data_IF_848066233433
#
_entry.id   IF_848066233433
#
_cell.length_a   1.000
_cell.length_b   1.000
_cell.length_c   1.000
_cell.angle_alpha   90.00
_cell.angle_beta   90.00
_cell.angle_gamma   90.00
#
_symmetry.space_group_name_H-M   'P 1'
#
loop_
_entity.id
_entity.type
_entity.pdbx_description
1 polymer ?
#
# COMPACT_ATOMS: atom_id res chain seq x y z
N UNK A 1 19.96 -12.48 17.39
CA UNK A 1 19.43 -11.84 16.82
C UNK A 1 18.15 -10.71 16.96
N UNK A 2 19.00 -9.78 16.46
CA UNK A 2 18.16 -8.24 16.59
C UNK A 2 16.90 -8.14 15.69
N UNK A 3 15.72 -8.26 16.28
CA UNK A 3 14.56 -8.11 15.48
C UNK A 3 14.60 -7.51 14.43
N UNK A 4 13.64 -7.08 13.03
CA UNK A 4 13.81 -6.42 12.46
C UNK A 4 13.88 -4.73 13.01
N UNK A 5 14.50 -3.68 12.95
CA UNK A 5 13.95 -3.01 13.96
C UNK A 5 13.75 -1.93 12.90
N UNK A 6 12.19 -1.86 13.52
CA UNK A 6 11.40 -0.79 13.03
C UNK A 6 11.46 0.39 12.87
N UNK A 7 11.54 1.44 11.92
CA UNK A 7 11.71 2.38 12.01
C UNK A 7 9.99 3.20 11.72
N UNK A 8 9.46 4.35 12.51
CA UNK A 8 8.28 5.18 12.77
C UNK A 8 8.37 6.45 11.63
N UNK A 9 7.58 6.51 10.76
CA UNK A 9 7.49 7.39 10.23
C UNK A 9 5.69 8.17 10.37
N UNK A 10 6.13 9.59 10.65
CA UNK A 10 5.01 10.55 10.49
C UNK A 10 4.11 10.38 8.49
N UNK A 11 2.88 10.26 9.06
CA UNK A 11 2.46 10.10 7.55
C UNK A 11 1.25 11.13 7.54
N UNK A 12 0.77 11.91 6.24
CA UNK A 12 -0.57 12.41 6.35
C UNK A 12 -1.32 11.52 5.51
N UNK A 13 -2.36 10.79 5.28
CA UNK A 13 -3.16 10.22 4.43
C UNK A 13 -4.28 11.31 4.11
N UNK A 14 -3.77 11.83 2.79
CA UNK A 14 -4.55 12.76 2.26
C UNK A 14 -6.31 12.30 1.58
N UNK A 15 -6.03 11.14 0.97
CA UNK A 15 -7.04 10.28 0.30
C UNK A 15 -7.15 9.22 0.50
N UNK A 16 -7.61 7.76 0.39
CA UNK A 16 -8.24 7.04 0.03
C UNK A 16 -8.96 6.04 -1.09
N UNK A 17 -8.57 5.93 -1.71
CA UNK A 17 -8.93 5.30 -2.57
C UNK A 17 -9.18 3.56 -2.44
N UNK A 18 -8.79 3.02 -1.71
CA UNK A 18 -9.08 1.43 -1.55
C UNK A 18 -8.54 1.15 0.22
N UNK A 19 -9.87 0.35 0.89
CA UNK A 19 -9.73 0.10 1.67
C UNK A 19 -10.27 -1.16 1.97
N UNK A 20 -9.94 -2.23 3.02
CA UNK A 20 -10.19 -3.56 3.62
C UNK A 20 -10.68 -3.15 4.45
N UNK A 21 -11.00 -4.43 5.04
CA UNK A 21 -11.10 -5.29 6.66
C UNK A 21 -11.16 -4.07 7.34
N UNK A 22 -9.86 -3.27 7.41
CA UNK A 22 -9.10 -2.61 8.21
C UNK A 22 -9.33 -1.15 7.30
N UNK A 23 -10.20 -0.22 8.65
CA UNK A 23 -10.10 1.26 7.47
C UNK A 23 -8.92 2.13 8.06
N UNK A 24 -8.59 2.72 6.51
CA UNK A 24 -7.47 3.64 7.21
C UNK A 24 -8.03 5.04 7.11
N UNK A 25 -7.81 6.05 8.52
CA UNK A 25 -8.39 7.52 8.00
C UNK A 25 -7.56 8.48 7.56
N UNK A 26 -7.79 9.38 7.22
CA UNK A 26 -7.67 10.80 6.81
C UNK A 26 -7.52 11.58 7.86
N UNK A 27 -5.75 12.03 7.89
CA UNK A 27 -5.01 12.48 8.60
C UNK A 27 -4.25 12.40 9.22
N UNK A 28 -3.26 13.01 10.03
CA UNK A 28 -2.03 12.77 10.55
C UNK A 28 -1.63 11.14 11.13
N UNK A 29 -0.68 10.03 10.76
CA UNK A 29 -0.98 8.87 11.24
C UNK A 29 0.56 8.62 10.89
N UNK A 30 0.66 7.60 12.15
CA UNK A 30 2.01 6.30 12.41
C UNK A 30 2.03 5.29 11.05
N UNK A 31 3.36 5.80 10.11
CA UNK A 31 3.59 4.17 9.27
C UNK A 31 4.60 3.73 9.81
N UNK A 32 5.01 2.50 9.71
CA UNK A 32 5.96 1.58 10.47
C UNK A 32 6.71 1.00 9.09
N UNK A 33 7.83 1.20 9.34
CA UNK A 33 8.79 0.49 8.04
C UNK A 33 9.98 -0.29 8.68
N UNK A 34 9.90 -1.84 8.18
CA UNK A 34 11.14 -2.38 8.69
C UNK A 34 12.46 -1.66 8.33
N UNK A 35 13.24 -1.25 9.28
CA UNK A 35 14.67 -0.76 8.93
C UNK A 35 15.47 -1.60 7.36
N UNK A 36 15.51 -2.83 7.33
CA UNK A 36 15.75 -3.50 6.28
C UNK A 36 15.36 -2.71 4.91
N UNK A 37 14.02 -2.40 4.84
CA UNK A 37 13.95 -1.98 3.98
C UNK A 37 14.01 -0.71 3.29
N UNK A 38 14.24 0.37 4.19
CA UNK A 38 14.99 1.34 4.26
C UNK A 38 16.11 1.28 4.13
N UNK A 39 17.03 0.24 4.41
CA UNK A 39 18.41 0.16 4.17
C UNK A 39 18.80 -0.45 2.61
N UNK A 40 17.84 -1.22 2.38
CA UNK A 40 17.69 -1.38 0.50
C UNK A 40 17.35 -0.77 -0.52
N UNK A 41 16.74 0.66 0.69
CA UNK A 41 15.90 1.65 -1.01
C UNK A 41 14.86 0.84 -1.73
N UNK A 42 14.32 -0.43 -0.89
CA UNK A 42 12.86 -0.73 -1.82
C UNK A 42 12.00 -0.14 -1.53
N UNK A 43 11.76 0.92 -0.58
CA UNK A 43 11.27 2.14 -0.31
C UNK A 43 11.53 3.39 -0.03
N UNK A 44 11.57 4.20 -1.59
CA UNK A 44 12.05 5.49 -1.52
C UNK A 44 10.71 6.62 -1.20
N UNK A 45 11.17 6.75 0.18
CA UNK A 45 10.08 7.99 0.69
C UNK A 45 11.35 9.59 1.20
N UNK A 46 10.32 10.61 0.13
CA UNK A 46 11.40 12.28 0.57
C UNK A 46 10.20 12.74 2.14
N UNK A 47 10.74 13.19 2.91
CA UNK A 47 9.83 14.41 3.96
C UNK A 47 9.28 15.18 3.12
N UNK A 48 7.75 15.36 2.61
CA UNK A 48 7.67 16.75 2.07
C UNK A 48 6.88 16.15 0.72
N UNK A 49 6.94 15.25 -0.10
CA UNK A 49 6.78 14.58 -0.83
C UNK A 49 5.00 13.86 -1.05
N UNK A 50 4.40 14.18 -1.54
CA UNK A 50 3.04 13.42 -1.74
C UNK A 50 3.26 11.92 -2.21
N UNK A 51 2.90 10.71 -2.13
CA UNK A 51 3.04 9.14 -2.29
C UNK A 51 1.43 8.60 -2.80
N UNK A 52 1.07 8.10 -3.75
CA UNK A 52 0.13 7.39 -3.98
C UNK A 52 1.24 5.68 -3.25
N UNK A 53 0.28 5.43 -2.14
CA UNK A 53 0.89 4.29 -1.29
C UNK A 53 -0.35 3.27 -1.40
N UNK A 54 0.28 1.88 -1.85
CA UNK A 54 -0.19 0.99 -2.22
C UNK A 54 0.60 -0.34 -1.04
N UNK A 55 -0.32 -0.59 -0.37
CA UNK A 55 -0.16 -2.08 0.43
C UNK A 55 -0.66 -3.23 0.20
N UNK A 56 0.61 -3.93 0.43
CA UNK A 56 0.46 -5.37 0.36
C UNK A 56 -0.11 -6.31 1.13
N UNK A 57 -1.55 -7.15 1.08
CA UNK A 57 -1.37 -8.02 1.58
C UNK A 57 -0.42 -9.66 2.55
N UNK A 58 0.44 -9.64 1.44
CA UNK A 58 1.61 -10.57 1.56
C UNK A 58 2.65 -9.88 2.85
N UNK A 59 2.70 -10.54 3.21
CA UNK A 59 3.85 -10.64 4.55
C UNK A 59 3.67 -9.08 5.89
N UNK A 60 2.78 -8.63 6.05
CA UNK A 60 1.93 -8.23 6.97
C UNK A 60 1.87 -8.48 8.13
N UNK A 61 2.89 -8.17 9.24
CA UNK A 61 3.21 -8.90 10.14
C UNK A 61 2.39 -8.63 11.58
N UNK A 62 1.74 -7.17 11.47
CA UNK A 62 1.02 -6.87 11.98
C UNK A 62 -0.61 -5.85 11.83
N UNK A 63 -1.46 -6.74 11.29
CA UNK A 63 -2.71 -6.06 10.48
C UNK A 63 -3.42 -4.97 11.83
N UNK A 64 -2.94 -4.55 12.69
CA UNK A 64 -3.22 -3.18 13.37
C UNK A 64 -2.49 -1.92 12.70
N UNK A 65 -1.53 -2.01 11.91
CA UNK A 65 -0.42 -0.99 11.50
C UNK A 65 -0.37 -0.96 10.48
N UNK A 66 -0.01 0.52 10.06
CA UNK A 66 -0.45 0.76 8.78
C UNK A 66 1.45 0.97 8.75
N UNK A 67 1.77 -0.27 7.91
CA UNK A 67 3.24 -1.14 7.11
C UNK A 67 3.52 -0.75 6.01
N UNK A 68 4.86 -0.03 6.04
CA UNK A 68 5.09 0.02 4.10
C UNK A 68 5.78 -0.77 4.59
N UNK A 69 6.19 -1.92 3.78
CA UNK A 69 6.91 -3.23 3.87
C UNK A 69 7.32 -2.93 2.34
N UNK A 70 8.76 -4.48 2.36
CA UNK A 70 9.15 -4.00 0.39
C UNK A 70 7.94 -4.53 -0.38
N UNK A 71 6.67 -5.82 0.03
CA UNK A 71 5.70 -6.10 -0.32
C UNK A 71 4.78 -4.87 -0.89
N UNK A 72 4.97 -3.41 -0.61
CA UNK A 72 3.86 -2.43 -0.77
C UNK A 72 4.62 -1.24 -2.05
N UNK A 73 3.82 -0.56 -2.66
CA UNK A 73 4.28 0.33 -3.40
C UNK A 73 4.31 1.34 -3.00
N UNK A 74 5.42 2.49 -2.82
CA UNK A 74 5.61 3.86 -2.77
C UNK A 74 5.65 4.76 -4.20
N UNK A 75 4.67 5.38 -5.27
CA UNK A 75 4.84 6.13 -5.89
C UNK A 75 4.80 7.80 -6.04
N UNK A 76 5.54 8.23 -6.48
CA UNK A 76 5.60 9.79 -6.05
C UNK A 76 4.15 10.04 -6.89
N UNK A 77 3.49 10.94 -6.29
CA UNK A 77 2.26 11.24 -6.58
C UNK A 77 2.09 12.29 -8.23
N UNK A 78 0.89 12.14 -8.71
CA UNK A 78 0.91 12.86 -10.05
C UNK A 78 -0.63 13.37 -10.18
N UNK A 79 -1.01 14.37 -10.09
CA UNK A 79 -2.16 14.83 -10.08
C UNK A 79 -3.20 14.49 -10.94
N UNK A 80 -2.80 13.91 -12.39
CA UNK A 80 -3.41 13.36 -13.14
C UNK A 80 -4.20 12.22 -12.81
N UNK A 81 -3.49 11.17 -11.95
CA UNK A 81 -3.90 9.73 -11.30
C UNK A 81 -5.46 9.94 -10.42
N UNK A 82 -5.61 11.78 -10.10
CA UNK A 82 -6.42 11.53 -8.93
C UNK A 82 -8.33 11.08 -10.02
N UNK A 83 -8.17 11.32 -10.96
CA UNK A 83 -9.38 10.99 -11.99
C UNK A 83 -9.87 9.70 -12.04
N UNK A 84 -8.96 9.19 -12.87
CA UNK A 84 -8.95 7.79 -12.80
C UNK A 84 -8.81 6.60 -11.83
N UNK A 85 -7.83 6.68 -10.35
CA UNK A 85 -8.15 5.90 -9.14
C UNK A 85 -9.94 6.10 -8.60
N UNK A 86 -10.28 7.12 -8.68
CA UNK A 86 -11.55 7.28 -7.99
C UNK A 86 -12.57 7.13 -8.86
N UNK A 87 -12.42 6.83 -10.50
CA UNK A 87 -13.09 5.34 -11.35
C UNK A 87 -13.13 4.47 -11.05
N UNK A 88 -11.66 3.77 -10.91
CA UNK A 88 -11.44 2.44 -10.28
C UNK A 88 -11.87 2.20 -8.83
N UNK A 89 -12.21 3.20 -8.10
CA UNK A 89 -12.74 3.51 -6.77
C UNK A 89 -14.43 2.84 -6.84
N UNK A 90 -14.94 3.21 -7.92
CA UNK A 90 -15.89 3.40 -7.80
C UNK A 90 -16.48 1.90 -8.86
N UNK A 91 -15.87 1.56 -9.83
CA UNK A 91 -16.23 -0.06 -9.97
C UNK A 91 -15.71 -0.89 -9.20
N UNK A 92 -15.32 -0.84 -8.45
CA UNK A 92 -14.91 -1.74 -7.43
C UNK A 92 -16.06 -1.67 -6.52
N UNK A 93 -16.61 -0.67 -6.17
CA UNK A 93 -17.81 -0.19 -5.49
C UNK A 93 -19.26 -0.84 -6.09
N UNK A 94 -19.19 -1.16 -7.11
CA UNK A 94 -19.97 -1.53 -7.87
C UNK A 94 -19.56 -2.84 -8.42
N UNK A 95 -18.48 -3.49 -7.97
CA UNK A 95 -18.14 -5.25 -8.28
C UNK A 95 -17.35 -5.47 -9.20
N UNK A 96 -16.87 -4.37 -9.99
CA UNK A 96 -15.92 -4.47 -11.37
C UNK A 96 -14.77 -5.10 -11.03
N UNK A 97 -14.46 -5.24 -9.79
CA UNK A 97 -12.84 -5.86 -9.63
C UNK A 97 -13.60 -7.26 -10.11
N UNK A 98 -12.89 -7.74 -11.52
CA UNK A 98 -12.64 -8.76 -11.59
C UNK A 98 -11.01 -9.78 -11.29
N UNK A 99 -10.97 -10.64 -10.11
CA UNK A 99 -10.39 -11.15 -9.83
C UNK A 99 -9.33 -11.50 -11.02
N UNK A 100 -8.14 -11.02 -11.09
CA UNK A 100 -6.89 -11.63 -11.86
C UNK A 100 -7.18 -12.86 -11.27
N UNK A 101 -8.37 -13.87 -11.60
CA UNK A 101 -7.80 -15.35 -11.05
C UNK A 101 -6.03 -15.70 -11.58
N UNK A 102 -5.58 -16.23 -10.67
CA UNK A 102 -4.28 -16.79 -11.67
C UNK A 102 -4.46 -18.19 -12.44
N UNK A 103 -3.74 -17.85 -13.39
CA UNK A 103 -3.96 -18.59 -14.56
C UNK A 103 -4.48 -20.57 -14.46
N UNK A 104 -5.51 -20.79 -14.65
CA UNK A 104 -5.47 -22.62 -14.15
C UNK A 104 -4.32 -22.87 -14.66
N UNK A 105 -3.96 -24.00 -13.94
CA UNK A 105 -3.09 -24.78 -14.19
C UNK A 105 -3.51 -25.46 -15.44
N UNK A 106 -3.22 -25.15 -17.37
CA UNK A 106 -3.86 -26.42 -17.97
C UNK A 106 -3.66 -27.84 -17.54
N UNK A 107 -5.01 -28.42 -17.94
CA UNK A 107 -4.98 -30.08 -17.61
C UNK A 107 -4.17 -30.36 -18.97
N UNK A 108 -3.02 -30.92 -18.44
CA UNK A 108 -2.28 -31.87 -19.29
C UNK A 108 -2.72 -32.88 -19.98
N UNK A 109 -2.90 -33.25 -21.45
CA UNK A 109 -3.15 -34.82 -21.85
C UNK A 109 -2.72 -36.25 -21.38
#
# INVERSE_FOLDING_TARGET
>A
MAGPAWRRLAVRVLAVYKQRARPVQRGGQDAWVPGADLACGCLRLQPGTDYLLLGSAAGNPDPGRFVLDRYGLALPWRPRWARPLRRLQQEERAGGCRGLEPPSPNPTP
#
